data_IF_890274190215
#
_entry.id   IF_890274190215
#
_cell.length_a   1.000
_cell.length_b   1.000
_cell.length_c   1.000
_cell.angle_alpha   90.00
_cell.angle_beta   90.00
_cell.angle_gamma   90.00
#
_symmetry.space_group_name_H-M   'P 1'
#
loop_
_entity.id
_entity.type
_entity.pdbx_description
1 polymer ?
#
# COMPACT_ATOMS: atom_id res chain seq x y z
N UNK A 1 16.80 -12.26 -2.81
CA UNK A 1 15.65 -12.36 -4.28
C UNK A 1 14.43 -11.95 -3.95
N UNK A 2 13.38 -11.34 -5.08
CA UNK A 2 12.88 -10.07 -4.25
C UNK A 2 11.57 -10.75 -4.61
N UNK A 3 10.65 -11.39 -3.72
CA UNK A 3 9.51 -12.15 -3.70
C UNK A 3 8.39 -11.08 -4.36
N UNK A 4 7.90 -10.04 -4.58
CA UNK A 4 6.61 -9.48 -4.18
C UNK A 4 6.97 -8.76 -5.86
N UNK A 5 8.08 -8.98 -6.62
CA UNK A 5 8.64 -7.54 -7.78
C UNK A 5 7.62 -7.78 -8.97
N UNK A 6 7.05 -8.97 -9.01
CA UNK A 6 5.93 -9.17 -10.11
C UNK A 6 4.87 -9.54 -9.66
N UNK A 7 4.31 -9.49 -8.13
CA UNK A 7 3.13 -10.06 -7.77
C UNK A 7 2.35 -8.87 -8.34
N UNK A 8 0.90 -9.74 -8.54
CA UNK A 8 -0.15 -8.72 -8.76
C UNK A 8 -1.30 -9.26 -7.54
N UNK A 9 -2.05 -8.24 -6.71
CA UNK A 9 -3.35 -9.05 -6.16
C UNK A 9 -4.21 -8.09 -6.47
N UNK A 10 -5.24 -9.09 -7.13
CA UNK A 10 -6.46 -9.03 -7.61
C UNK A 10 -7.62 -8.99 -6.90
N UNK A 11 -7.87 -8.10 -6.48
CA UNK A 11 -9.35 -8.17 -5.76
C UNK A 11 -10.49 -7.79 -6.43
N UNK A 12 -12.03 -7.64 -6.03
CA UNK A 12 -12.89 -7.49 -6.63
C UNK A 12 -13.59 -5.84 -6.94
N UNK A 13 -12.94 -4.91 -6.69
CA UNK A 13 -13.02 -3.30 -6.75
C UNK A 13 -11.58 -3.16 -7.42
N UNK A 14 -10.15 -3.45 -6.72
CA UNK A 14 -9.05 -2.74 -7.05
C UNK A 14 -8.00 -3.97 -7.57
N UNK A 15 -7.47 -3.52 -8.39
CA UNK A 15 -5.91 -4.46 -8.28
C UNK A 15 -4.81 -3.68 -7.65
N UNK A 16 -4.09 -4.47 -6.92
CA UNK A 16 -2.54 -3.76 -6.96
C UNK A 16 -1.20 -5.07 -7.96
N UNK A 17 -0.67 -3.62 -7.90
CA UNK A 17 0.17 -3.91 -8.91
C UNK A 17 1.39 -3.84 -8.66
N UNK A 18 3.11 -4.09 -9.15
CA UNK A 18 3.97 -3.92 -8.94
C UNK A 18 4.54 -2.05 -9.28
N UNK A 19 4.73 -1.24 -8.99
CA UNK A 19 5.14 0.35 -9.02
C UNK A 19 6.49 0.17 -9.75
N UNK A 20 5.81 0.61 -11.09
CA UNK A 20 6.87 0.56 -12.65
C UNK A 20 7.02 1.86 -12.87
N UNK A 21 8.15 2.42 -13.85
CA UNK A 21 8.56 3.51 -14.52
C UNK A 21 6.94 4.04 -15.36
N UNK A 22 6.55 2.79 -15.70
CA UNK A 22 4.98 3.36 -16.43
C UNK A 22 4.07 4.21 -15.97
N UNK A 23 4.26 3.96 -14.18
CA UNK A 23 3.26 4.81 -13.66
C UNK A 23 4.02 5.88 -13.13
N UNK A 24 4.43 6.08 -13.41
CA UNK A 24 5.42 7.50 -13.39
C UNK A 24 4.85 8.77 -13.43
N UNK A 25 4.19 8.50 -14.59
CA UNK A 25 3.63 10.02 -15.10
C UNK A 25 2.06 10.41 -14.39
N UNK A 26 1.40 9.30 -14.40
CA UNK A 26 0.27 9.37 -13.74
C UNK A 26 0.52 10.03 -12.49
N UNK A 27 1.14 9.35 -11.56
CA UNK A 27 1.69 9.69 -10.36
C UNK A 27 2.07 10.89 -10.07
N UNK A 28 3.15 11.56 -10.89
CA UNK A 28 3.63 12.80 -11.16
C UNK A 28 2.24 13.82 -10.80
N UNK A 29 1.17 13.31 -12.45
CA UNK A 29 0.44 14.00 -12.80
C UNK A 29 -1.21 14.82 -10.75
N UNK A 30 -1.27 13.58 -11.00
CA UNK A 30 -1.60 13.39 -9.22
C UNK A 30 -0.84 14.12 -8.11
N UNK A 31 0.36 14.34 -8.07
CA UNK A 31 1.16 14.89 -7.00
C UNK A 31 1.47 17.03 -8.05
N UNK A 32 0.96 16.72 -8.77
CA UNK A 32 0.59 18.11 -8.81
C UNK A 32 -0.73 19.06 -8.37
N UNK A 33 -1.51 17.99 -7.48
CA UNK A 33 -2.34 18.80 -6.86
C UNK A 33 -2.06 19.08 -5.39
N UNK A 34 -2.42 20.52 -4.97
CA UNK A 34 -1.72 20.79 -4.07
C UNK A 34 -2.47 20.46 -2.02
N UNK A 35 -3.87 19.77 -2.99
CA UNK A 35 -5.26 19.50 -1.98
C UNK A 35 -4.38 17.96 -1.36
N UNK A 36 -3.66 17.05 -2.94
CA UNK A 36 -3.11 15.67 -2.31
C UNK A 36 -1.78 16.09 -1.90
N UNK A 37 -1.07 17.24 -2.10
CA UNK A 37 0.16 17.42 -1.39
C UNK A 37 0.01 17.71 -0.16
N UNK A 38 -0.98 18.77 0.10
CA UNK A 38 -1.22 19.04 1.86
C UNK A 38 -1.70 17.66 2.83
N UNK A 39 -2.37 16.82 2.23
CA UNK A 39 -3.38 15.41 2.79
C UNK A 39 -2.25 14.50 2.87
N UNK A 40 -1.39 14.63 1.69
CA UNK A 40 0.08 13.61 2.07
C UNK A 40 1.21 14.07 2.77
N UNK A 41 1.07 15.24 3.44
CA UNK A 41 2.50 16.26 3.83
C UNK A 41 3.80 15.72 2.48
N UNK A 42 3.27 16.14 1.72
CA UNK A 42 4.60 15.70 0.32
C UNK A 42 4.59 16.93 -0.09
N UNK A 43 6.06 16.69 -0.30
CA UNK A 43 6.93 17.85 -1.57
C UNK A 43 6.50 17.60 -2.85
N UNK A 44 6.29 18.48 -3.92
CA UNK A 44 6.33 17.91 -5.23
C UNK A 44 7.98 18.14 -5.75
N UNK A 45 8.11 17.13 -6.60
CA UNK A 45 8.93 16.54 -7.15
C UNK A 45 9.27 16.98 -8.91
N UNK A 46 10.15 17.06 -9.27
CA UNK A 46 10.56 17.10 -10.57
C UNK A 46 10.14 15.49 -11.34
N UNK A 47 9.58 15.48 -12.31
CA UNK A 47 9.16 14.07 -12.98
C UNK A 47 10.47 13.07 -13.18
N UNK A 48 12.09 13.43 -13.18
CA UNK A 48 13.30 13.26 -12.89
C UNK A 48 13.31 12.38 -11.61
N UNK A 49 13.32 13.12 -10.64
CA UNK A 49 13.29 13.29 -9.59
C UNK A 49 11.99 11.83 -8.84
N UNK A 50 11.06 12.32 -9.66
CA UNK A 50 9.64 10.90 -9.18
C UNK A 50 10.71 9.54 -9.79
N UNK A 51 11.11 9.57 -11.24
CA UNK A 51 11.64 8.09 -11.84
C UNK A 51 12.77 7.74 -10.84
N UNK A 52 13.99 8.49 -10.36
CA UNK A 52 15.13 8.34 -9.52
C UNK A 52 14.43 7.48 -8.13
N UNK A 53 13.50 8.24 -7.53
CA UNK A 53 12.87 7.46 -6.49
C UNK A 53 12.29 6.07 -6.71
N UNK A 54 11.40 6.15 -7.70
CA UNK A 54 10.91 4.66 -7.88
C UNK A 54 11.77 3.93 -8.15
N UNK A 55 13.39 4.13 -9.15
CA UNK A 55 14.24 3.11 -9.18
C UNK A 55 14.25 2.79 -7.73
N UNK A 56 15.48 3.92 -6.83
CA UNK A 56 15.71 3.53 -6.05
C UNK A 56 14.96 2.82 -5.07
N UNK A 57 13.53 2.89 -4.70
CA UNK A 57 12.58 2.02 -3.98
C UNK A 57 12.00 0.52 -4.79
N UNK A 58 12.15 0.63 -6.03
CA UNK A 58 12.53 -0.82 -6.95
C UNK A 58 13.46 -1.79 -6.71
N UNK A 59 14.75 -0.77 -6.26
CA UNK A 59 16.00 -1.84 -6.24
C UNK A 59 16.30 -1.77 -4.89
N UNK A 60 15.75 -1.32 -3.93
CA UNK A 60 15.42 -1.41 -2.55
C UNK A 60 15.57 -3.15 -2.13
N UNK A 61 16.63 -3.78 -1.95
CA UNK A 61 16.70 -5.44 -1.27
C UNK A 61 16.06 -5.42 -0.50
N UNK A 62 15.70 -4.93 0.41
CA UNK A 62 15.35 -4.96 1.85
C UNK A 62 13.77 -4.49 2.00
N UNK A 63 13.37 -4.11 1.27
CA UNK A 63 11.86 -3.71 1.50
C UNK A 63 10.47 -5.22 1.04
N UNK A 64 11.59 -6.21 0.81
CA UNK A 64 11.12 -7.69 -0.50
C UNK A 64 11.19 -8.32 0.91
N UNK A 65 11.33 -8.27 2.01
CA UNK A 65 11.62 -9.99 2.67
C UNK A 65 10.15 -10.08 3.31
N UNK A 66 9.96 -11.72 3.24
CA UNK A 66 9.30 -11.74 4.44
C UNK A 66 9.43 -12.27 5.68
N UNK A 67 9.05 -10.54 5.69
CA UNK A 67 9.31 -10.36 7.66
C UNK A 67 8.07 -10.90 7.91
N UNK A 68 8.24 -12.01 9.42
CA UNK A 68 6.94 -12.51 9.96
C UNK A 68 6.56 -11.63 11.50
N UNK A 69 6.39 -10.53 10.50
CA UNK A 69 5.38 -9.38 11.02
C UNK A 69 4.46 -10.39 11.76
N UNK A 70 4.23 -9.83 13.24
CA UNK A 70 2.81 -10.09 13.67
C UNK A 70 2.18 -9.19 14.23
N UNK A 71 2.55 -7.92 14.33
CA UNK A 71 2.15 -6.56 15.00
C UNK A 71 2.33 -5.46 14.01
N UNK A 72 1.24 -5.12 14.12
CA UNK A 72 0.96 -3.78 13.44
C UNK A 72 0.54 -2.40 14.04
N UNK A 73 0.97 -1.35 14.06
CA UNK A 73 0.86 -0.04 14.66
C UNK A 73 -0.02 0.97 13.62
N UNK A 74 -0.96 1.56 13.65
CA UNK A 74 -1.09 2.31 13.40
C UNK A 74 -1.02 4.19 14.00
N UNK A 75 -0.45 5.32 13.81
CA UNK A 75 -0.94 6.49 14.78
C UNK A 75 -1.82 7.02 13.54
N UNK A 76 -3.14 8.01 14.16
CA UNK A 76 -3.72 8.64 13.35
C UNK A 76 -4.21 9.88 14.06
N UNK A 77 -4.42 10.79 13.14
CA UNK A 77 -5.05 11.75 14.23
C UNK A 77 -6.21 11.83 15.40
N UNK A 78 -6.30 12.20 16.39
CA UNK A 78 -7.66 12.46 17.03
C UNK A 78 -9.01 12.71 16.42
N UNK A 79 -8.63 13.89 15.90
CA UNK A 79 -10.01 14.07 14.81
C UNK A 79 -10.68 13.29 13.55
N UNK A 80 -9.69 12.55 13.59
CA UNK A 80 -10.43 11.62 12.25
C UNK A 80 -10.38 10.10 12.89
N UNK A 81 -11.80 10.81 13.18
CA UNK A 81 -12.58 9.64 13.71
C UNK A 81 -12.66 8.51 12.68
N UNK A 82 -13.24 9.00 11.50
CA UNK A 82 -13.21 8.28 10.05
C UNK A 82 -12.46 6.99 9.74
N UNK A 83 -11.13 7.51 9.85
CA UNK A 83 -9.63 6.45 9.95
C UNK A 83 -9.79 5.50 11.38
N UNK A 84 -10.30 6.20 12.64
CA UNK A 84 -10.39 5.75 14.14
C UNK A 84 -11.29 4.06 13.48
N UNK A 85 -12.54 4.77 13.31
CA UNK A 85 -13.22 3.44 13.23
C UNK A 85 -13.48 2.72 12.18
N UNK A 86 -12.60 2.79 11.33
CA UNK A 86 -12.18 2.17 9.87
C UNK A 86 -11.31 0.99 10.61
N UNK A 87 -10.50 1.34 11.18
CA UNK A 87 -9.20 0.58 11.66
C UNK A 87 -9.62 -0.29 12.89
N UNK A 88 -10.91 0.61 13.55
CA UNK A 88 -11.19 -0.38 14.77
C UNK A 88 -12.42 -1.76 14.26
N UNK A 89 -12.55 -1.37 13.36
CA UNK A 89 -13.55 -2.16 12.44
C UNK A 89 -12.22 -3.76 11.75
N UNK A 90 -11.00 -3.06 11.50
CA UNK A 90 -10.40 -4.57 11.15
C UNK A 90 -9.24 -4.86 12.47
N UNK A 91 -10.29 -5.25 13.48
CA UNK A 91 -10.22 -5.41 14.81
C UNK A 91 -8.64 -4.68 15.24
N UNK A 92 -7.97 -3.60 15.42
CA UNK A 92 -7.24 -2.84 15.67
C UNK A 92 -7.83 -2.29 16.68
N UNK A 93 -7.19 -1.93 17.75
CA UNK A 93 -6.77 -1.59 19.26
C UNK A 93 -6.26 -0.61 19.90
N UNK A 94 -7.10 0.14 20.15
CA UNK A 94 -6.37 1.95 20.83
C UNK A 94 -5.25 0.92 21.88
N UNK A 95 -4.33 1.55 22.22
CA UNK A 95 -2.75 0.99 22.77
C UNK A 95 -2.47 2.53 23.14
N UNK A 96 -2.37 3.75 23.23
CA UNK A 96 -2.20 5.05 23.52
C UNK A 96 -2.97 6.22 22.56
N UNK A 97 -2.72 7.38 23.57
CA UNK A 97 -3.01 8.59 23.16
C UNK A 97 -2.03 9.75 23.44
N UNK A 98 -2.03 10.39 22.17
CA UNK A 98 -0.75 11.49 22.85
C UNK A 98 -1.27 12.73 22.38
N UNK A 99 -1.47 13.55 23.29
CA UNK A 99 -1.99 14.60 23.72
C UNK A 99 -1.26 15.38 22.92
N UNK A 100 0.31 15.35 23.12
CA UNK A 100 1.57 16.54 21.95
C UNK A 100 1.29 16.62 20.59
N UNK A 101 1.23 15.30 20.41
CA UNK A 101 0.80 15.21 18.44
C UNK A 101 -0.73 15.32 18.13
N UNK A 102 -1.44 15.24 19.09
CA UNK A 102 -3.63 15.41 19.02
C UNK A 102 -3.35 14.09 18.05
N UNK A 103 -2.68 12.22 18.60
CA UNK A 103 -2.75 11.37 17.69
C UNK A 103 -3.09 9.93 18.74
N UNK A 104 -4.16 8.99 18.42
CA UNK A 104 -4.39 7.72 18.99
C UNK A 104 -3.50 7.07 17.94
N UNK A 105 -2.91 6.04 18.80
CA UNK A 105 -2.08 5.12 18.51
C UNK A 105 -2.84 3.71 18.71
N UNK A 106 -3.02 2.91 17.32
CA UNK A 106 -4.13 1.52 17.61
C UNK A 106 -2.82 0.68 16.60
N UNK A 107 -2.95 -0.70 17.27
CA UNK A 107 -2.19 -1.79 17.40
C UNK A 107 -3.49 -2.75 16.97
N UNK A 108 -2.69 -3.54 15.93
CA UNK A 108 -3.24 -5.21 15.52
C UNK A 108 -2.00 -6.13 16.16
N UNK A 109 -2.18 -6.83 17.04
CA UNK A 109 -1.50 -8.36 16.67
C UNK A 109 -2.14 -9.08 16.58
N UNK A 110 -1.56 -9.62 15.86
CA UNK A 110 -1.61 -11.00 14.88
C UNK A 110 -1.82 -12.18 15.32
N UNK A 111 -2.94 -12.73 16.34
CA UNK A 111 -2.62 -14.41 16.68
C UNK A 111 -3.34 -14.84 15.48
N UNK A 112 -3.59 -16.25 15.80
CA UNK A 112 -4.00 -17.16 15.13
C UNK A 112 -5.06 -17.06 14.70
N UNK A 113 -6.13 -16.40 15.48
CA UNK A 113 -7.46 -15.91 15.07
C UNK A 113 -7.74 -14.93 14.02
N UNK A 114 -6.48 -13.87 14.38
CA UNK A 114 -6.75 -12.64 13.41
C UNK A 114 -6.37 -13.33 11.99
N UNK A 115 -5.55 -14.02 11.66
CA UNK A 115 -4.24 -14.43 10.65
C UNK A 115 -5.80 -15.31 10.37
N UNK A 116 -6.27 -16.34 10.59
CA UNK A 116 -7.82 -16.95 9.75
C UNK A 116 -8.56 -15.88 9.29
N UNK A 117 -9.14 -14.82 10.23
CA UNK A 117 -9.88 -13.75 9.58
C UNK A 117 -9.55 -12.97 8.66
N UNK A 118 -8.23 -12.66 8.54
CA UNK A 118 -7.74 -11.67 7.42
C UNK A 118 -7.67 -12.91 6.80
N UNK A 119 -7.12 -14.15 6.36
CA UNK A 119 -7.39 -15.07 5.46
C UNK A 119 -8.78 -15.24 4.53
N UNK A 120 -10.07 -15.02 5.73
CA UNK A 120 -11.25 -15.42 5.05
C UNK A 120 -11.35 -14.10 4.74
N UNK A 121 -11.37 -13.02 4.86
CA UNK A 121 -11.67 -12.24 4.43
C UNK A 121 -10.99 -11.99 2.87
N UNK A 122 -9.60 -12.46 2.74
CA UNK A 122 -9.34 -11.95 1.49
C UNK A 122 -9.15 -13.58 0.50
N UNK A 123 -9.55 -14.19 1.03
CA UNK A 123 -9.59 -15.34 0.09
C UNK A 123 -10.16 -15.41 -1.62
N UNK A 124 -10.71 -14.36 -1.82
CA UNK A 124 -11.16 -13.80 -3.16
C UNK A 124 -10.11 -13.14 -3.79
N UNK A 125 -9.25 -12.89 -3.11
CA UNK A 125 -7.93 -12.50 -3.44
C UNK A 125 -6.94 -13.34 -4.57
N UNK A 126 -6.66 -12.98 -6.19
CA UNK A 126 -5.72 -13.93 -6.52
C UNK A 126 -4.58 -13.09 -6.87
N UNK A 127 -3.54 -14.22 -6.58
CA UNK A 127 -2.34 -13.70 -7.04
C UNK A 127 -1.70 -14.03 -8.53
N UNK A 128 -1.62 -13.17 -8.92
CA UNK A 128 -0.99 -13.09 -10.23
C UNK A 128 0.17 -12.87 -10.91
N UNK A 129 1.49 -13.11 -11.87
CA UNK A 129 2.37 -12.79 -12.22
C UNK A 129 2.19 -11.38 -13.01
N UNK A 130 2.58 -10.20 -12.35
CA UNK A 130 2.52 -8.76 -13.35
C UNK A 130 3.43 -9.28 -14.77
N UNK A 131 4.14 -9.95 -14.71
CA UNK A 131 5.20 -10.23 -16.17
C UNK A 131 4.11 -10.88 -17.19
N UNK A 132 2.92 -11.30 -16.87
CA UNK A 132 1.76 -12.52 -17.73
C UNK A 132 0.77 -11.12 -18.20
N UNK A 133 0.78 -10.08 -17.38
CA UNK A 133 -0.50 -9.28 -17.77
C UNK A 133 0.55 -8.19 -18.90
N UNK A 134 1.75 -8.17 -19.19
CA UNK A 134 2.38 -7.17 -20.09
C UNK A 134 2.15 -7.83 -21.68
N UNK A 135 1.77 -8.98 -21.59
CA UNK A 135 1.48 -9.74 -22.93
C UNK A 135 0.69 -8.62 -23.79
N UNK A 136 0.58 -8.42 -24.89
CA UNK A 136 -0.27 -7.12 -25.55
C UNK A 136 -1.72 -7.97 -26.00
N UNK A 137 -2.60 -7.95 -25.70
CA UNK A 137 -3.54 -8.28 -26.52
C UNK A 137 -3.85 -8.76 -27.84
N UNK A 138 -3.70 -10.11 -27.85
CA UNK A 138 -3.37 -10.67 -29.39
C UNK A 138 -3.45 -9.50 -30.61
N UNK A 139 -2.17 -9.18 -31.27
CA UNK A 139 -2.28 -9.23 -33.04
C UNK A 139 -3.01 -10.35 -33.25
N UNK A 140 -4.84 -9.85 -33.22
CA UNK A 140 -5.20 -11.03 -34.55
C UNK A 140 -4.94 -10.10 -35.77
N UNK A 141 -4.09 -10.74 -36.06
CA UNK A 141 -3.62 -10.98 -37.73
C UNK A 141 -4.45 -11.25 -38.48
N UNK A 142 -6.18 -10.33 -39.40
CA UNK A 142 -6.61 -10.86 -40.15
C UNK A 142 -6.31 -10.51 -41.31
#
# INVERSE_FOLDING_TARGET
>A
MKINQDTVLRGKKVTLVPYTAAHVPRYHEWMQSEELQRLTASEPLSLEQEYEMQRSWRDDADRVRKLGITKFEAKIGQENEASICMFKKLHFTEVAVNSVFQEVTLRLDVSDQERQWLLEQTKHVEEKSYAELKQPAGVQDS
#
